data_IF_484651692252
#
_entry.id   IF_484651692252
#
_cell.length_a   1.000
_cell.length_b   1.000
_cell.length_c   1.000
_cell.angle_alpha   90.00
_cell.angle_beta   90.00
_cell.angle_gamma   90.00
#
_symmetry.space_group_name_H-M   'P 1'
#
loop_
_entity.id
_entity.type
_entity.pdbx_description
1 polymer ?
#
# COMPACT_ATOMS: atom_id res chain seq x y z
N UNK A 1 -24.50 1.19 -13.14
CA UNK A 1 -23.46 0.20 -13.50
C UNK A 1 -23.38 -1.30 -13.10
N UNK A 2 -24.30 -2.50 -13.33
CA UNK A 2 -24.38 -3.61 -12.52
C UNK A 2 -22.25 -4.60 -12.76
N UNK A 3 -22.00 -4.97 -11.84
CA UNK A 3 -20.93 -5.90 -12.15
C UNK A 3 -21.96 -7.33 -12.47
N UNK A 4 -20.93 -7.71 -13.37
CA UNK A 4 -21.42 -9.28 -13.47
C UNK A 4 -20.72 -10.18 -12.88
N UNK A 5 -21.55 -10.97 -11.75
CA UNK A 5 -21.07 -12.13 -11.07
C UNK A 5 -20.38 -12.95 -11.61
N UNK A 6 -19.20 -13.40 -11.89
CA UNK A 6 -18.94 -14.62 -12.63
C UNK A 6 -19.06 -16.04 -11.81
N UNK A 7 -20.31 -16.42 -12.62
CA UNK A 7 -20.48 -18.10 -11.90
C UNK A 7 -19.84 -18.76 -12.24
N UNK A 8 -19.23 -19.78 -11.08
CA UNK A 8 -18.52 -21.09 -11.92
C UNK A 8 -19.25 -21.97 -13.02
N UNK A 9 -19.17 -22.43 -14.07
CA UNK A 9 -19.49 -22.93 -14.84
C UNK A 9 -18.53 -23.58 -15.87
N UNK A 10 -18.86 -25.27 -15.89
CA UNK A 10 -17.78 -25.87 -16.52
C UNK A 10 -17.15 -25.36 -17.69
N UNK A 11 -15.85 -25.81 -17.88
CA UNK A 11 -15.13 -26.19 -19.10
C UNK A 11 -16.08 -26.44 -20.23
N UNK A 12 -16.04 -25.87 -21.30
CA UNK A 12 -15.16 -25.86 -22.23
C UNK A 12 -15.95 -24.52 -23.33
N UNK A 13 -14.71 -23.75 -23.63
CA UNK A 13 -14.74 -22.94 -24.82
C UNK A 13 -13.23 -22.19 -24.30
N UNK A 14 -12.88 -22.30 -25.31
CA UNK A 14 -11.00 -21.74 -25.38
C UNK A 14 -11.10 -20.56 -25.13
N UNK A 15 -11.80 -19.70 -24.18
CA UNK A 15 -11.50 -18.23 -23.98
C UNK A 15 -10.10 -18.51 -24.31
N UNK A 16 -9.39 -17.54 -25.04
CA UNK A 16 -7.79 -16.65 -24.71
C UNK A 16 -7.41 -16.56 -23.90
N UNK A 17 -6.09 -16.30 -23.24
CA UNK A 17 -5.71 -15.99 -21.76
C UNK A 17 -5.90 -14.58 -21.43
N UNK A 18 -7.12 -14.16 -20.44
CA UNK A 18 -7.07 -13.29 -20.35
C UNK A 18 -6.15 -11.99 -20.06
N UNK A 19 -5.34 -12.49 -19.75
CA UNK A 19 -3.83 -11.77 -19.82
C UNK A 19 -3.87 -10.76 -20.82
N UNK A 20 -3.77 -12.11 -21.72
CA UNK A 20 -3.10 -11.50 -23.37
C UNK A 20 -4.23 -10.64 -23.79
N UNK A 21 -5.27 -10.59 -23.82
CA UNK A 21 -6.46 -10.00 -23.89
C UNK A 21 -6.68 -8.43 -23.31
N UNK A 22 -6.05 -8.72 -21.93
CA UNK A 22 -5.77 -7.67 -21.54
C UNK A 22 -4.84 -6.74 -22.35
N UNK A 23 -3.51 -7.44 -21.86
CA UNK A 23 -2.88 -6.68 -22.67
C UNK A 23 -2.37 -6.19 -24.25
N UNK A 24 -3.15 -6.97 -25.17
CA UNK A 24 -3.93 -6.76 -26.44
C UNK A 24 -4.61 -5.20 -26.73
N UNK A 25 -6.04 -5.44 -25.64
CA UNK A 25 -6.57 -3.98 -25.74
C UNK A 25 -5.86 -3.17 -25.34
N UNK A 26 -4.91 -2.88 -23.98
CA UNK A 26 -4.03 -1.53 -23.68
C UNK A 26 -3.35 -0.85 -24.66
N UNK A 27 -2.65 -2.34 -25.41
CA UNK A 27 -1.42 -1.88 -26.38
C UNK A 27 -2.80 -0.88 -27.69
N UNK A 28 -3.24 -1.70 -27.72
CA UNK A 28 -4.49 -0.81 -28.83
C UNK A 28 -4.88 0.61 -28.59
N UNK A 29 -5.51 0.49 -26.99
CA UNK A 29 -5.69 1.85 -26.74
C UNK A 29 -4.62 2.98 -26.38
N UNK A 30 -3.39 2.79 -25.70
CA UNK A 30 -2.40 3.68 -26.02
C UNK A 30 -1.84 3.87 -27.00
N UNK A 31 -1.76 2.58 -28.54
CA UNK A 31 -2.11 3.24 -30.30
C UNK A 31 -2.59 4.39 -30.52
N UNK A 32 -4.38 4.06 -30.40
CA UNK A 32 -4.91 4.91 -30.58
C UNK A 32 -4.92 6.89 -29.82
N UNK A 33 -4.74 6.26 -28.91
CA UNK A 33 -5.15 7.81 -27.65
C UNK A 33 -3.54 8.19 -27.01
N UNK A 34 -2.93 7.93 -27.27
CA UNK A 34 -1.07 8.13 -26.40
C UNK A 34 -0.91 8.36 -25.16
N UNK A 35 -2.20 7.10 -24.38
CA UNK A 35 -2.23 6.96 -23.02
C UNK A 35 -1.43 6.16 -22.23
N UNK A 36 -0.90 6.36 -21.33
CA UNK A 36 0.24 5.98 -20.94
C UNK A 36 -0.38 5.42 -19.30
N UNK A 37 -0.34 3.80 -18.71
CA UNK A 37 -0.78 3.80 -17.43
C UNK A 37 0.09 4.34 -15.67
N UNK A 38 -0.98 5.58 -15.71
CA UNK A 38 -0.54 5.88 -14.38
C UNK A 38 -0.94 5.19 -13.24
N UNK A 39 -1.98 4.29 -13.05
CA UNK A 39 -2.65 3.90 -11.88
C UNK A 39 -3.11 2.28 -11.88
N UNK A 40 -2.26 1.20 -11.12
CA UNK A 40 -2.41 0.28 -11.31
C UNK A 40 -3.15 -0.55 -9.90
N UNK A 41 -4.52 -1.55 -9.80
CA UNK A 41 -4.17 -2.14 -8.75
C UNK A 41 -4.49 -3.66 -9.02
N UNK A 42 -3.88 -4.33 -7.82
CA UNK A 42 -3.11 -5.60 -8.40
C UNK A 42 -4.15 -6.38 -6.94
N UNK A 43 -4.62 -7.52 -7.14
CA UNK A 43 -5.41 -8.17 -6.52
C UNK A 43 -4.60 -9.57 -6.66
N UNK A 44 -4.25 -9.76 -5.73
CA UNK A 44 -3.50 -10.98 -5.23
C UNK A 44 -4.32 -12.42 -5.39
N UNK A 45 -5.69 -11.81 -4.57
CA UNK A 45 -6.56 -13.18 -4.45
C UNK A 45 -7.00 -13.98 -5.75
N UNK A 46 -6.68 -13.00 -6.78
CA UNK A 46 -7.37 -13.42 -8.22
C UNK A 46 -6.51 -14.14 -8.60
N UNK A 47 -5.39 -14.55 -8.63
CA UNK A 47 -4.18 -14.76 -9.49
C UNK A 47 -3.76 -16.33 -9.10
N UNK A 48 -4.27 -17.36 -7.92
CA UNK A 48 -4.04 -18.54 -7.48
C UNK A 48 -2.95 -18.87 -7.62
N UNK A 49 -1.97 -17.91 -7.57
CA UNK A 49 -0.25 -18.03 -7.18
C UNK A 49 0.09 -17.71 -8.15
N UNK A 50 -0.47 -17.33 -9.37
CA UNK A 50 0.30 -16.68 -10.60
C UNK A 50 0.72 -14.87 -10.81
N UNK A 51 1.44 -14.83 -9.54
CA UNK A 51 1.68 -13.48 -9.31
C UNK A 51 2.73 -13.25 -10.47
N UNK A 52 3.62 -14.11 -10.53
CA UNK A 52 4.97 -13.38 -11.37
C UNK A 52 4.40 -13.55 -12.69
N UNK A 53 3.79 -14.35 -13.44
CA UNK A 53 3.18 -13.85 -14.57
C UNK A 53 2.83 -12.91 -14.65
N UNK A 54 1.61 -12.03 -13.79
CA UNK A 54 1.21 -11.36 -13.78
C UNK A 54 2.01 -10.12 -13.78
N UNK A 55 2.96 -9.87 -12.95
CA UNK A 55 4.04 -8.73 -12.82
C UNK A 55 4.80 -8.90 -13.96
N UNK A 56 5.30 -9.84 -14.87
CA UNK A 56 5.88 -10.26 -16.25
C UNK A 56 4.74 -9.69 -17.00
N UNK A 57 4.05 -9.76 -17.17
CA UNK A 57 3.29 -9.04 -18.13
C UNK A 57 2.90 -7.46 -17.54
N UNK A 58 2.65 -7.34 -16.71
CA UNK A 58 2.99 -5.62 -16.40
C UNK A 58 3.90 -5.11 -17.07
N UNK A 59 5.30 -5.28 -16.45
CA UNK A 59 6.44 -4.81 -16.66
C UNK A 59 6.55 -4.73 -18.70
N UNK A 60 5.73 -6.16 -19.29
CA UNK A 60 6.07 -5.98 -20.67
C UNK A 60 4.57 -4.60 -20.90
N UNK A 61 3.60 -4.24 -20.39
CA UNK A 61 2.70 -3.74 -21.00
C UNK A 61 3.40 -1.98 -20.28
N UNK A 62 3.56 -1.27 -19.03
CA UNK A 62 4.29 -0.08 -18.60
C UNK A 62 5.97 -0.27 -17.91
N UNK A 63 6.73 0.62 -18.68
CA UNK A 63 7.71 1.00 -17.31
C UNK A 63 8.28 1.22 -16.43
N UNK A 64 7.23 2.04 -15.91
CA UNK A 64 7.12 2.37 -14.47
C UNK A 64 5.41 3.31 -14.89
N UNK A 65 5.35 3.70 -13.54
CA UNK A 65 3.72 4.08 -13.22
C UNK A 65 3.65 4.82 -11.71
N UNK A 66 2.87 6.01 -11.63
CA UNK A 66 2.50 6.35 -10.43
C UNK A 66 1.95 6.23 -9.53
N UNK A 67 0.61 5.64 -9.32
CA UNK A 67 0.11 4.96 -8.11
C UNK A 67 0.11 3.51 -8.42
N UNK A 68 0.63 2.84 -7.32
CA UNK A 68 0.17 1.33 -6.50
C UNK A 68 -0.44 0.91 -5.84
N UNK A 69 -1.85 0.09 -6.02
CA UNK A 69 -2.65 -0.04 -4.71
C UNK A 69 -2.45 -1.83 -5.14
N UNK A 70 -2.23 -2.31 -4.14
CA UNK A 70 -1.99 -3.91 -3.70
C UNK A 70 -2.98 -4.53 -2.77
N UNK A 71 -3.70 -5.44 -3.14
CA UNK A 71 -4.95 -6.33 -1.74
C UNK A 71 -4.61 -7.82 -2.44
N UNK A 72 -5.16 -8.22 -0.89
CA UNK A 72 -5.18 -9.05 -0.58
C UNK A 72 -5.08 -9.85 0.34
N UNK A 73 -5.69 -11.40 0.86
CA UNK A 73 -5.97 -11.96 2.12
C UNK A 73 -4.93 -12.68 2.26
N UNK A 74 -4.48 -13.19 3.48
CA UNK A 74 -3.45 -14.51 3.91
C UNK A 74 -2.66 -14.92 3.34
N UNK A 75 -1.76 -13.56 2.16
CA UNK A 75 -1.10 -13.84 1.51
C UNK A 75 0.69 -14.28 1.80
N UNK A 76 1.38 -14.80 1.24
CA UNK A 76 2.88 -14.96 1.64
C UNK A 76 3.09 -13.82 1.64
N UNK A 77 4.16 -13.15 2.79
CA UNK A 77 4.84 -12.40 2.93
C UNK A 77 6.15 -12.43 1.45
N UNK A 78 6.72 -13.22 0.85
CA UNK A 78 7.59 -13.23 0.27
C UNK A 78 7.43 -12.95 -1.11
N UNK A 79 5.68 -13.43 -1.66
CA UNK A 79 5.10 -12.76 -2.72
C UNK A 79 4.77 -11.75 -3.07
N UNK A 80 4.51 -10.71 -1.17
CA UNK A 80 4.26 -9.68 -1.79
C UNK A 80 5.65 -8.63 -1.72
N UNK A 81 6.53 -9.22 -1.45
CA UNK A 81 7.72 -8.95 -1.33
C UNK A 81 8.29 -8.58 -2.36
N UNK A 82 8.16 -9.91 -3.27
CA UNK A 82 8.58 -10.26 -5.22
C UNK A 82 8.13 -8.86 -5.81
N UNK A 83 6.46 -8.75 -5.76
CA UNK A 83 6.08 -7.88 -6.13
C UNK A 83 6.39 -6.43 -6.13
N UNK A 84 6.60 -6.15 -4.93
CA UNK A 84 7.31 -4.84 -4.29
C UNK A 84 8.75 -4.76 -4.75
N UNK A 85 9.75 -5.61 -5.66
CA UNK A 85 11.08 -5.82 -5.80
C UNK A 85 10.71 -5.50 -6.95
N UNK A 86 10.01 -6.16 -7.76
CA UNK A 86 9.42 -6.43 -9.40
C UNK A 86 8.92 -5.03 -10.31
N UNK A 87 7.93 -4.56 -9.41
CA UNK A 87 7.42 -3.63 -9.94
C UNK A 87 7.86 -2.23 -9.96
N UNK A 88 8.05 -1.11 -10.71
CA UNK A 88 8.44 0.33 -11.06
C UNK A 88 7.19 0.98 -11.00
N UNK A 89 7.34 1.76 -9.60
CA UNK A 89 6.16 3.06 -9.41
C UNK A 89 6.82 3.78 -8.79
N UNK A 90 6.75 4.92 -8.26
CA UNK A 90 7.26 6.18 -8.15
C UNK A 90 6.84 7.23 -7.25
N UNK A 91 5.11 7.18 -6.97
CA UNK A 91 4.50 8.30 -6.33
C UNK A 91 3.77 7.62 -4.71
N UNK A 92 2.80 6.64 -5.36
CA UNK A 92 2.08 6.45 -3.90
C UNK A 92 1.63 5.11 -3.97
N UNK A 93 2.51 4.25 -2.87
CA UNK A 93 2.10 3.03 -2.47
C UNK A 93 0.80 2.75 -1.48
N UNK A 94 -0.48 2.36 -1.76
CA UNK A 94 -1.49 1.37 -1.38
C UNK A 94 -1.07 -0.48 -0.85
N UNK A 95 -0.96 -0.51 0.40
CA UNK A 95 -0.72 -2.05 0.49
C UNK A 95 -2.39 -1.92 1.39
N UNK A 96 -3.29 -3.00 1.26
CA UNK A 96 -4.53 -3.83 1.61
C UNK A 96 -4.31 -5.18 1.43
N UNK A 97 -2.94 -5.16 1.93
CA UNK A 97 -2.44 -6.95 1.80
C UNK A 97 -2.27 -7.22 3.38
N UNK A 98 -3.02 -8.45 3.89
CA UNK A 98 -2.91 -8.99 5.27
C UNK A 98 -1.87 -10.41 4.75
N UNK A 99 -0.44 -10.54 5.40
CA UNK A 99 0.59 -11.43 4.53
C UNK A 99 0.19 -12.44 6.21
N UNK A 100 0.94 -13.52 5.79
CA UNK A 100 0.73 -15.08 7.14
C UNK A 100 1.52 -14.89 7.87
N UNK A 101 2.98 -14.37 7.46
CA UNK A 101 3.92 -14.37 8.42
C UNK A 101 4.28 -12.62 9.66
N UNK A 102 3.76 -12.00 8.84
CA UNK A 102 3.76 -10.75 9.65
C UNK A 102 4.80 -10.11 9.77
N UNK A 103 5.60 -10.25 8.68
CA UNK A 103 7.06 -9.57 8.38
C UNK A 103 6.99 -8.16 7.85
N UNK A 104 7.93 -7.13 8.10
CA UNK A 104 8.38 -5.74 8.08
C UNK A 104 8.34 -6.05 6.53
N UNK A 105 8.26 -5.03 5.76
CA UNK A 105 8.31 -4.50 4.11
C UNK A 105 9.14 -3.96 4.12
N UNK A 106 9.87 -4.34 2.75
CA UNK A 106 11.42 -3.19 2.21
C UNK A 106 10.22 -2.52 1.29
N UNK A 107 10.50 -1.27 1.52
CA UNK A 107 9.46 -0.27 0.87
C UNK A 107 10.39 0.65 0.09
N UNK A 108 10.32 0.97 -1.26
CA UNK A 108 11.18 1.72 -2.19
C UNK A 108 11.15 3.40 -1.05
N UNK A 109 12.83 3.76 -0.78
CA UNK A 109 12.24 5.41 -0.35
C UNK A 109 11.81 6.21 -0.72
N UNK A 110 11.59 6.17 -2.29
CA UNK A 110 11.45 7.28 -3.11
C UNK A 110 9.98 7.68 -3.49
N UNK A 111 9.57 7.00 -2.65
CA UNK A 111 7.79 7.17 -2.36
C UNK A 111 7.57 8.37 -2.43
N UNK A 112 6.39 9.39 -2.45
CA UNK A 112 5.58 10.54 -1.89
C UNK A 112 5.06 9.93 -0.57
N UNK A 113 4.30 8.78 -0.97
CA UNK A 113 3.26 8.65 0.15
C UNK A 113 3.19 6.98 0.09
N UNK A 114 2.58 6.81 1.74
CA UNK A 114 2.54 4.97 1.71
C UNK A 114 1.27 4.88 2.63
N UNK A 115 0.80 4.02 2.19
CA UNK A 115 -0.07 3.68 3.11
C UNK A 115 -0.50 1.63 2.93
N UNK A 116 -0.20 1.31 4.35
CA UNK A 116 -0.43 0.24 4.94
C UNK A 116 -1.61 -0.50 5.96
N UNK A 117 -2.57 -1.03 5.59
CA UNK A 117 -3.61 -1.65 5.67
C UNK A 117 -3.66 -2.42 6.99
N UNK A 118 -2.49 -3.35 7.32
CA UNK A 118 -2.48 -4.48 8.06
C UNK A 118 -1.23 -4.71 8.30
N UNK A 119 -0.48 -3.47 8.75
CA UNK A 119 0.62 -3.24 9.93
C UNK A 119 1.01 -3.76 10.96
N UNK A 120 0.50 -4.99 11.49
CA UNK A 120 1.09 -5.06 13.03
C UNK A 120 2.39 -5.31 13.05
N UNK A 121 3.26 -5.19 12.58
CA UNK A 121 4.87 -5.56 12.66
C UNK A 121 5.07 -4.50 12.49
N UNK A 122 4.65 -3.31 12.13
CA UNK A 122 5.20 -1.71 12.17
C UNK A 122 5.22 -1.49 13.78
N UNK A 123 6.94 -1.27 13.43
CA UNK A 123 7.66 -0.49 14.73
C UNK A 123 8.09 0.66 14.79
N UNK A 124 7.96 1.30 16.10
CA UNK A 124 8.73 2.73 16.41
C UNK A 124 9.75 2.87 15.00
N UNK A 125 10.74 1.78 14.84
CA UNK A 125 12.14 2.34 14.65
C UNK A 125 12.15 2.27 13.07
N UNK A 126 10.78 1.51 12.38
CA UNK A 126 10.71 1.16 11.28
C UNK A 126 9.82 2.20 10.78
N UNK A 127 9.09 2.84 11.16
CA UNK A 127 8.04 4.36 11.19
C UNK A 127 9.07 5.92 11.06
N UNK A 128 10.08 5.71 12.16
CA UNK A 128 11.49 6.44 12.42
C UNK A 128 12.34 6.68 11.12
N UNK A 129 12.50 5.38 10.22
CA UNK A 129 13.18 5.04 9.42
C UNK A 129 12.82 5.50 7.55
N UNK A 130 11.62 5.89 7.99
CA UNK A 130 10.84 6.08 6.36
C UNK A 130 11.04 7.74 6.12
N UNK A 131 10.87 8.38 4.92
CA UNK A 131 11.26 9.49 4.24
C UNK A 131 9.97 9.84 3.55
N UNK A 132 9.15 9.81 3.53
CA UNK A 132 7.87 9.90 2.76
C UNK A 132 7.17 11.04 3.35
N UNK A 133 6.60 11.86 2.08
CA UNK A 133 5.74 12.96 2.77
C UNK A 133 4.54 12.87 3.42
N UNK A 134 3.99 11.50 2.75
CA UNK A 134 2.36 11.25 3.53
C UNK A 134 2.72 9.45 4.34
N UNK A 135 2.41 9.39 5.69
CA UNK A 135 2.16 8.14 6.07
C UNK A 135 1.14 7.73 6.44
N UNK A 136 0.27 6.74 6.38
CA UNK A 136 -1.16 5.51 7.03
C UNK A 136 -0.66 4.85 7.27
N UNK A 137 -0.76 4.28 8.66
CA UNK A 137 -0.95 3.28 8.73
C UNK A 137 -1.89 2.78 9.82
N UNK A 138 -3.02 1.86 8.87
CA UNK A 138 -3.75 0.78 9.63
C UNK A 138 -3.43 -0.23 10.27
N UNK A 139 -4.38 -0.88 11.52
CA UNK A 139 -3.53 -2.36 11.87
C UNK A 139 -1.66 -2.01 12.24
N UNK A 140 -1.26 -1.12 12.44
CA UNK A 140 0.05 -0.85 13.31
C UNK A 140 -0.47 -0.87 14.82
N UNK A 141 0.54 -1.24 15.64
CA UNK A 141 0.36 -1.16 17.00
C UNK A 141 0.60 -0.50 17.96
N UNK A 142 1.10 0.72 17.15
CA UNK A 142 2.43 1.73 18.42
C UNK A 142 1.34 1.88 19.28
N UNK A 143 2.08 2.02 20.58
CA UNK A 143 1.89 1.90 21.90
C UNK A 143 1.75 3.48 21.97
N UNK A 144 0.58 4.49 22.70
CA UNK A 144 0.41 5.38 23.20
C UNK A 144 2.18 6.34 23.13
N UNK A 145 2.94 5.91 23.97
CA UNK A 145 4.18 6.26 24.53
C UNK A 145 5.33 5.99 23.15
N UNK A 146 5.08 5.37 22.05
CA UNK A 146 5.85 5.28 21.16
C UNK A 146 5.50 6.47 19.79
N UNK A 147 3.95 6.55 19.61
CA UNK A 147 3.76 7.93 19.15
C UNK A 147 4.23 8.93 20.17
N UNK A 148 3.80 8.87 20.98
CA UNK A 148 4.58 10.41 22.00
C UNK A 148 5.90 10.83 21.82
N UNK A 149 6.86 10.01 21.40
CA UNK A 149 8.53 9.85 20.70
C UNK A 149 8.37 9.92 19.43
N UNK A 150 7.46 9.45 18.70
CA UNK A 150 7.57 9.90 17.48
C UNK A 150 7.24 11.12 17.04
N UNK A 151 5.99 11.78 17.97
CA UNK A 151 5.22 13.41 17.52
C UNK A 151 6.52 14.33 18.26
N UNK A 152 7.07 14.19 18.82
CA UNK A 152 8.27 15.10 19.80
C UNK A 152 9.57 14.82 18.38
N UNK A 153 9.83 13.80 18.49
CA UNK A 153 11.24 13.66 17.80
C UNK A 153 10.55 14.95 16.01
N UNK A 154 9.09 14.27 15.14
CA UNK A 154 9.02 14.94 14.30
C UNK A 154 8.96 16.72 14.39
N UNK A 155 8.13 16.95 15.47
CA UNK A 155 7.99 18.55 15.85
C UNK A 155 9.21 19.24 16.00
N UNK A 156 10.20 18.45 16.65
CA UNK A 156 11.57 19.21 16.86
C UNK A 156 12.59 18.72 15.41
N UNK A 157 12.09 17.97 14.69
CA UNK A 157 12.72 17.94 13.37
C UNK A 157 13.91 17.24 13.36
N UNK A 158 14.22 16.38 14.33
CA UNK A 158 15.49 15.42 14.61
C UNK A 158 14.76 14.23 13.62
N UNK A 159 13.66 13.89 13.31
CA UNK A 159 13.21 12.87 12.59
C UNK A 159 11.73 13.13 10.90
N UNK A 160 12.09 12.45 10.50
CA UNK A 160 10.71 12.42 8.98
C UNK A 160 10.62 13.68 8.58
N UNK A 161 11.66 14.81 8.05
CA UNK A 161 11.77 16.03 7.51
C UNK A 161 10.99 16.58 6.73
N UNK A 162 10.68 15.26 5.32
CA UNK A 162 9.51 15.58 4.44
C UNK A 162 8.55 15.27 4.79
N UNK A 163 8.12 15.11 6.05
CA UNK A 163 6.43 14.22 6.48
C UNK A 163 5.43 15.37 6.55
N UNK A 164 4.69 15.41 6.47
CA UNK A 164 3.44 16.76 5.89
C UNK A 164 1.88 15.94 6.55
N UNK A 165 1.70 14.61 6.60
CA UNK A 165 0.58 14.53 7.07
C UNK A 165 1.16 12.63 7.54
N UNK A 166 0.71 12.66 9.15
CA UNK A 166 0.66 11.00 9.80
C UNK A 166 -0.45 10.04 9.90
N UNK A 167 -1.10 9.83 9.75
CA UNK A 167 -2.84 8.93 10.34
C UNK A 167 -2.11 7.53 10.49
N UNK A 168 -2.69 7.30 11.90
CA UNK A 168 -2.52 6.24 12.70
C UNK A 168 -3.76 5.39 13.68
N UNK A 169 -3.71 4.60 13.36
CA UNK A 169 -4.68 3.42 14.48
C UNK A 169 -4.26 3.91 15.90
N UNK A 170 -5.29 4.95 16.67
CA UNK A 170 -5.07 4.57 17.97
C UNK A 170 -5.49 3.71 18.99
N UNK A 171 -4.68 2.60 19.25
CA UNK A 171 -5.72 1.22 20.18
C UNK A 171 -6.06 1.49 21.36
N UNK A 172 -5.53 2.61 22.01
CA UNK A 172 -6.15 2.95 23.73
C UNK A 172 -6.65 4.08 23.41
N UNK A 173 -7.79 4.56 22.86
CA UNK A 173 -8.33 5.71 23.69
C UNK A 173 -8.20 7.04 24.54
N UNK A 174 -8.41 6.24 25.73
CA UNK A 174 -8.89 6.46 26.51
C UNK A 174 -7.66 7.43 27.31
N UNK A 175 -6.40 6.93 27.29
CA UNK A 175 -5.02 7.24 27.72
C UNK A 175 -4.52 7.95 26.72
N UNK A 176 -4.61 8.07 25.29
CA UNK A 176 -4.15 8.92 24.02
C UNK A 176 -4.04 10.67 24.65
N UNK A 177 -4.88 10.94 24.71
CA UNK A 177 -4.37 12.58 25.10
C UNK A 177 -3.55 12.28 26.25
N UNK A 178 -3.44 11.92 27.36
CA UNK A 178 -2.82 12.14 28.55
C UNK A 178 -1.32 11.57 28.38
N UNK A 179 -1.28 10.70 27.30
CA UNK A 179 0.22 10.02 26.95
C UNK A 179 0.83 10.04 25.73
N UNK A 180 0.19 9.73 24.57
CA UNK A 180 0.72 10.58 23.11
C UNK A 180 0.61 11.94 22.99
N UNK A 181 0.47 12.56 23.53
CA UNK A 181 -0.04 14.14 23.69
C UNK A 181 0.75 14.93 24.75
N UNK A 182 1.70 14.02 25.98
CA UNK A 182 1.75 14.34 27.04
C UNK A 182 3.34 15.46 26.44
N UNK A 183 3.37 16.47 26.83
CA UNK A 183 4.30 17.51 26.66
C UNK A 183 4.22 18.22 25.37
N UNK A 184 3.01 17.83 24.40
CA UNK A 184 2.30 18.24 23.25
C UNK A 184 1.95 19.56 22.88
N UNK A 185 2.15 20.26 22.71
CA UNK A 185 1.02 21.73 22.38
C UNK A 185 -0.01 21.28 21.44
N UNK A 186 -1.18 21.15 21.68
CA UNK A 186 -2.28 20.64 21.10
C UNK A 186 -3.47 21.65 21.19
N UNK A 187 -4.41 21.35 20.34
CA UNK A 187 -6.00 22.38 20.04
C UNK A 187 -7.05 21.57 19.82
N UNK A 188 -7.36 21.50 20.78
CA UNK A 188 -9.26 20.37 20.19
C UNK A 188 -9.89 21.12 19.38
N UNK A 189 -10.21 20.23 18.43
CA UNK A 189 -11.54 21.55 17.45
C UNK A 189 -13.04 21.27 18.31
N UNK A 190 -13.62 22.18 18.28
CA UNK A 190 -14.65 21.62 18.22
C UNK A 190 -15.63 20.01 18.15
N UNK A 191 -16.62 20.00 18.88
CA UNK A 191 -17.40 18.53 18.84
C UNK A 191 -18.28 18.54 17.75
N UNK A 192 -18.01 17.43 17.41
CA UNK A 192 -19.01 17.11 15.76
C UNK A 192 -20.21 16.50 16.00
#
# INVERSE_FOLDING_TARGET
MKWIKAEQTNRTRTRGDPLDAMKKFYLYARSLMDVEVDFVVFYMDDFGGQCREIVDCLQSICQEFSVFVIHGKNQRHQELQYILDNVKFRDNLHIGVKTIEELPLRIPETLDQLSIKHGSWITLDYVMGLKMSILAFNGAYLTNQEINVFYKSWIEMESNQNLKCFEINIRDRQDFIAVALSDIPYSMGPPI
#
